data_IF_037869977368
#
_entry.id   IF_037869977368
#
_cell.length_a   1.000
_cell.length_b   1.000
_cell.length_c   1.000
_cell.angle_alpha   90.00
_cell.angle_beta   90.00
_cell.angle_gamma   90.00
#
_symmetry.space_group_name_H-M   'P 1'
#
loop_
_entity.id
_entity.type
_entity.pdbx_description
1 polymer ?
#
# COMPACT_ATOMS: atom_id res chain seq x y z
N UNK A 1 -16.91 -16.60 -14.89
CA UNK A 1 -17.15 -18.43 -14.17
C UNK A 1 -16.26 -18.18 -13.42
N UNK A 2 -16.71 -17.76 -11.83
CA UNK A 2 -15.39 -18.22 -10.35
C UNK A 2 -15.90 -17.35 -9.68
N UNK A 3 -16.43 -18.02 -8.77
CA UNK A 3 -16.72 -17.81 -7.44
C UNK A 3 -17.37 -18.28 -6.15
N UNK A 4 -18.44 -18.89 -6.69
CA UNK A 4 -19.40 -19.86 -5.80
C UNK A 4 -18.93 -20.09 -4.58
N UNK A 5 -17.67 -21.33 -4.31
CA UNK A 5 -17.38 -21.69 -3.69
C UNK A 5 -15.58 -21.20 -2.36
N UNK A 6 -15.48 -19.71 -2.86
CA UNK A 6 -14.55 -18.96 -1.74
C UNK A 6 -15.40 -18.88 -0.50
N UNK A 7 -15.10 -18.57 0.83
CA UNK A 7 -15.35 -18.25 1.66
C UNK A 7 -16.10 -16.43 1.82
N UNK A 8 -15.21 -15.64 1.29
CA UNK A 8 -15.76 -14.71 0.82
C UNK A 8 -17.24 -14.65 -0.06
N UNK A 9 -17.71 -15.44 -1.01
CA UNK A 9 -18.63 -15.65 -1.44
C UNK A 9 -19.99 -16.54 -0.88
N UNK A 10 -19.03 -17.39 -0.15
CA UNK A 10 -20.57 -17.78 0.70
C UNK A 10 -21.21 -17.26 1.65
N UNK A 11 -20.24 -16.19 2.17
CA UNK A 11 -20.44 -15.37 2.91
C UNK A 11 -21.11 -14.07 2.25
N UNK A 12 -21.16 -13.88 0.92
CA UNK A 12 -21.92 -12.40 0.64
C UNK A 12 -23.28 -13.48 -0.39
N UNK A 13 -23.38 -15.09 -0.17
CA UNK A 13 -24.70 -15.24 0.06
C UNK A 13 -25.58 -15.20 0.97
N UNK A 14 -24.86 -16.32 1.69
CA UNK A 14 -25.37 -16.12 3.34
C UNK A 14 -26.37 -14.46 3.36
N UNK A 15 -25.50 -13.37 3.18
CA UNK A 15 -25.86 -11.90 3.73
C UNK A 15 -26.17 -11.17 2.31
N UNK A 16 -26.88 -11.76 1.35
CA UNK A 16 -26.64 -11.38 0.67
C UNK A 16 -28.05 -10.27 0.10
N UNK A 17 -28.57 -9.57 1.37
CA UNK A 17 -28.80 -8.30 1.48
C UNK A 17 -27.99 -7.03 2.04
N UNK A 18 -26.51 -7.67 2.15
CA UNK A 18 -25.38 -6.57 3.02
C UNK A 18 -26.09 -5.22 2.02
N UNK A 19 -25.59 -5.96 0.76
CA UNK A 19 -25.69 -4.08 0.11
C UNK A 19 -26.51 -3.02 0.30
N UNK A 20 -27.87 -4.03 0.20
CA UNK A 20 -28.95 -2.62 -0.13
C UNK A 20 -30.21 -2.82 1.42
N UNK A 21 -29.63 -3.30 2.45
CA UNK A 21 -30.32 -3.19 4.08
C UNK A 21 -30.21 -2.55 5.18
N UNK A 22 -28.72 -2.41 5.49
CA UNK A 22 -28.22 -1.37 6.64
C UNK A 22 -26.77 -0.88 6.14
N UNK A 23 -26.78 0.25 6.22
CA UNK A 23 -26.14 0.96 5.99
C UNK A 23 -25.03 0.85 7.62
N UNK A 24 -25.46 0.81 8.37
CA UNK A 24 -24.51 0.94 9.38
C UNK A 24 -23.81 -0.83 9.64
N UNK A 25 -24.33 -1.37 8.68
CA UNK A 25 -23.51 -2.70 8.70
C UNK A 25 -22.96 -2.80 7.46
N UNK A 26 -22.24 -1.83 6.73
CA UNK A 26 -21.16 -1.06 5.90
C UNK A 26 -19.93 -0.43 6.79
N UNK A 27 -19.09 -1.55 7.06
CA UNK A 27 -18.38 -1.25 7.01
C UNK A 27 -17.36 -0.01 6.70
N UNK A 28 -17.02 1.49 7.39
CA UNK A 28 -16.16 2.32 6.30
C UNK A 28 -14.71 1.50 5.79
N UNK A 29 -14.68 2.19 4.64
CA UNK A 29 -13.07 1.44 3.91
C UNK A 29 -12.20 1.44 4.90
N UNK A 30 -11.78 2.74 6.09
CA UNK A 30 -10.72 2.43 6.34
C UNK A 30 -10.63 1.58 7.31
N UNK A 31 -11.47 0.75 7.47
CA UNK A 31 -11.38 -0.44 8.34
C UNK A 31 -10.95 -1.38 7.37
N UNK A 32 -10.83 -1.41 5.98
CA UNK A 32 -10.75 -2.80 5.56
C UNK A 32 -9.75 -1.91 4.25
N UNK A 33 -8.29 -1.56 4.13
CA UNK A 33 -7.53 -0.59 3.02
C UNK A 33 -7.17 -1.52 2.31
N UNK A 34 -7.44 -1.88 1.36
CA UNK A 34 -6.20 -3.01 0.15
C UNK A 34 -5.18 -2.19 -0.25
N UNK A 35 -4.00 -2.98 0.45
CA UNK A 35 -2.96 -1.85 0.60
C UNK A 35 -2.19 -2.03 -1.20
N UNK A 36 -2.77 -3.21 -2.32
CA UNK A 36 -2.35 -2.65 -3.68
C UNK A 36 -2.45 -2.04 -4.20
N UNK A 37 -1.82 -1.00 -5.40
CA UNK A 37 -2.04 -0.02 -6.02
C UNK A 37 -2.92 -0.28 -7.16
N UNK A 38 -3.09 -1.24 -7.35
CA UNK A 38 -4.45 -1.77 -8.60
C UNK A 38 -5.89 -1.62 -8.03
N UNK A 39 -6.10 -1.53 -6.81
CA UNK A 39 -7.54 -1.52 -6.21
C UNK A 39 -7.63 -0.38 -5.29
N UNK A 40 -6.67 0.71 -5.80
CA UNK A 40 -6.94 2.01 -4.83
C UNK A 40 -6.97 2.43 -5.94
N UNK A 41 -8.00 3.42 -5.37
CA UNK A 41 -8.68 4.79 -5.68
C UNK A 41 -7.69 5.53 -5.05
N UNK A 42 -6.11 6.34 -5.98
CA UNK A 42 -5.46 7.06 -5.31
C UNK A 42 -5.75 8.82 -4.54
N UNK A 43 -6.82 9.27 -5.29
CA UNK A 43 -7.11 10.64 -4.52
C UNK A 43 -7.89 10.26 -3.00
N UNK A 44 -9.12 9.33 -3.21
CA UNK A 44 -9.70 8.63 -1.61
C UNK A 44 -8.48 8.40 -0.86
N UNK A 45 -8.08 7.56 -1.36
CA UNK A 45 -6.32 7.02 -0.40
C UNK A 45 -5.99 8.20 -0.04
N UNK A 46 -4.78 9.20 -0.58
CA UNK A 46 -4.23 10.46 0.20
C UNK A 46 -5.34 11.23 1.10
N UNK A 47 -6.74 11.45 0.30
CA UNK A 47 -7.55 12.19 1.80
C UNK A 47 -7.86 11.52 2.63
N UNK A 48 -8.12 10.21 2.74
CA UNK A 48 -8.73 9.43 4.16
C UNK A 48 -7.30 8.43 5.09
N UNK A 49 -6.15 8.94 4.29
CA UNK A 49 -4.70 8.44 4.85
C UNK A 49 -5.00 8.39 5.90
N UNK A 50 -4.74 9.39 6.84
CA UNK A 50 -4.56 9.73 8.34
C UNK A 50 -5.74 8.87 9.42
N UNK A 51 -7.23 8.38 8.13
CA UNK A 51 -8.05 8.04 9.14
C UNK A 51 -8.01 6.33 9.17
N UNK A 52 -7.01 6.22 8.33
CA UNK A 52 -6.90 4.18 8.04
C UNK A 52 -6.75 3.88 9.66
N UNK A 53 -7.62 3.09 9.86
CA UNK A 53 -7.25 1.95 10.95
C UNK A 53 -7.05 0.60 11.12
N UNK A 54 -7.29 0.16 9.19
CA UNK A 54 -6.77 -1.61 9.00
C UNK A 54 -6.53 -1.40 7.85
N UNK A 55 -5.63 -2.41 7.68
CA UNK A 55 -4.93 -2.30 6.31
C UNK A 55 -4.71 -3.82 5.85
N UNK A 56 -5.02 -4.44 4.61
CA UNK A 56 -6.15 -5.63 4.34
C UNK A 56 -4.31 -5.78 3.23
N UNK A 57 -3.25 -6.70 3.33
CA UNK A 57 -2.48 -6.89 2.21
C UNK A 57 -2.97 -8.33 1.59
N UNK A 58 -3.74 -8.32 0.85
CA UNK A 58 -3.86 -9.35 -0.33
C UNK A 58 -3.24 -9.42 -1.46
N UNK A 59 -3.36 -10.76 -1.63
CA UNK A 59 -2.61 -11.51 -3.00
C UNK A 59 -1.83 -12.65 -2.21
N UNK A 60 -1.14 -13.40 -3.15
CA UNK A 60 -0.21 -14.24 -2.53
C UNK A 60 0.86 -13.63 -1.76
N UNK A 61 1.84 -12.20 -2.80
CA UNK A 61 2.43 -11.85 -1.97
C UNK A 61 2.16 -10.96 -0.44
N UNK A 62 3.19 -11.36 0.50
CA UNK A 62 3.22 -10.98 1.98
C UNK A 62 3.74 -9.88 2.18
N UNK A 63 3.89 -9.07 3.28
CA UNK A 63 4.77 -8.41 4.15
C UNK A 63 6.09 -9.34 4.10
N UNK A 64 6.43 -10.41 4.66
CA UNK A 64 7.10 -11.41 4.88
C UNK A 64 7.74 -11.34 4.25
N UNK A 65 7.20 -11.70 2.37
CA UNK A 65 8.36 -12.12 1.18
C UNK A 65 8.72 -10.83 1.01
N UNK A 66 8.57 -9.37 1.30
CA UNK A 66 9.39 -8.69 0.88
C UNK A 66 11.05 -8.84 1.85
N UNK A 67 12.10 -8.04 0.95
CA UNK A 67 13.46 -7.74 1.86
C UNK A 67 13.56 -6.53 2.35
N UNK A 68 14.40 -6.89 3.49
CA UNK A 68 15.16 -5.62 3.54
C UNK A 68 16.45 -5.20 3.88
N UNK A 69 16.35 -3.63 3.31
CA UNK A 69 18.24 -3.10 3.06
C UNK A 69 18.74 -3.48 4.28
N UNK A 70 20.31 -3.21 4.32
CA UNK A 70 20.77 -3.40 5.35
C UNK A 70 20.35 -1.98 6.67
N UNK A 71 19.77 -0.95 5.67
CA UNK A 71 19.20 0.04 6.63
C UNK A 71 17.81 -0.35 7.54
N UNK A 72 17.21 -1.65 7.12
CA UNK A 72 16.21 -1.89 7.33
C UNK A 72 14.52 -1.35 7.09
N UNK A 73 15.25 -0.80 5.08
CA UNK A 73 14.16 -0.09 4.48
C UNK A 73 13.81 -0.83 3.01
N UNK A 74 12.41 -1.67 3.57
CA UNK A 74 11.64 -2.18 2.72
C UNK A 74 11.92 -1.92 1.13
N UNK A 75 12.64 -3.18 0.70
CA UNK A 75 13.04 -3.09 -0.84
C UNK A 75 11.72 -3.40 -1.99
N UNK A 76 11.37 -2.46 -2.54
CA UNK A 76 10.27 -2.41 -3.59
C UNK A 76 10.93 -2.91 -4.84
N UNK A 77 10.73 -4.04 -5.04
CA UNK A 77 11.41 -4.61 -6.38
C UNK A 77 10.48 -4.31 -7.60
N UNK A 78 9.15 -4.23 -7.67
CA UNK A 78 8.11 -4.22 -8.31
C UNK A 78 6.93 -3.07 -7.07
N UNK A 79 7.09 -1.59 -8.31
CA UNK A 79 5.93 -0.73 -7.12
C UNK A 79 4.69 -1.11 -7.53
N UNK A 80 4.10 -2.34 -8.55
CA UNK A 80 2.62 -2.20 -8.36
C UNK A 80 2.18 -3.59 -7.98
N UNK A 81 2.74 -4.73 -7.62
CA UNK A 81 2.80 -5.86 -6.99
C UNK A 81 2.48 -6.13 -5.09
N UNK A 82 3.50 -4.98 -4.84
CA UNK A 82 3.39 -5.07 -2.98
C UNK A 82 2.68 -3.88 -2.62
N UNK A 83 1.81 -3.33 -1.79
CA UNK A 83 1.01 -2.92 -1.15
C UNK A 83 2.08 -1.05 -1.16
N UNK A 84 1.26 -0.29 -0.31
CA UNK A 84 1.84 1.27 -0.64
C UNK A 84 2.97 0.99 0.40
N UNK A 85 4.66 1.26 -0.12
CA UNK A 85 5.54 1.12 0.80
C UNK A 85 5.67 1.55 1.99
N UNK A 86 5.04 2.33 2.46
CA UNK A 86 4.93 3.09 4.11
C UNK A 86 4.19 2.25 4.52
N UNK A 87 2.92 1.38 4.38
CA UNK A 87 2.34 0.49 5.33
C UNK A 87 3.26 -0.59 5.05
N UNK A 88 4.10 -1.75 4.18
CA UNK A 88 5.35 -2.57 4.59
C UNK A 88 6.03 -2.24 5.40
N UNK A 89 6.73 -0.60 5.40
CA UNK A 89 7.77 -0.60 6.40
C UNK A 89 7.02 -0.25 7.29
N UNK A 90 6.08 -0.12 7.57
CA UNK A 90 5.12 0.03 9.25
C UNK A 90 5.27 -1.72 9.57
N UNK A 91 4.58 -2.13 8.95
CA UNK A 91 4.95 -3.55 9.34
C UNK A 91 5.88 -4.51 9.90
N UNK A 92 6.97 -4.03 8.71
CA UNK A 92 8.32 -4.43 9.05
C UNK A 92 8.73 -3.76 10.22
N UNK A 93 8.83 -2.74 11.12
CA UNK A 93 8.85 -2.23 11.97
C UNK A 93 7.98 -2.79 13.08
N UNK A 94 7.07 -3.11 13.34
CA UNK A 94 6.41 -3.57 14.14
C UNK A 94 6.68 -4.68 14.65
N UNK A 95 7.32 -5.76 13.45
CA UNK A 95 7.57 -7.06 13.30
C UNK A 95 8.93 -7.19 14.09
N UNK A 96 9.95 -6.17 13.52
CA UNK A 96 10.98 -6.31 13.93
C UNK A 96 11.55 -5.68 15.62
N UNK A 97 10.83 -4.82 15.89
CA UNK A 97 10.07 -4.50 17.05
C UNK A 97 9.81 -4.93 18.36
N UNK A 98 8.45 -5.82 17.91
CA UNK A 98 7.65 -6.23 18.36
C UNK A 98 7.90 -7.79 18.35
N UNK A 99 8.14 -8.40 17.64
CA UNK A 99 7.91 -10.07 17.12
C UNK A 99 9.14 -10.70 16.99
N UNK A 100 9.97 -9.60 16.25
CA UNK A 100 11.54 -10.30 16.09
C UNK A 100 12.37 -10.73 17.37
N UNK A 101 12.44 -9.85 18.33
CA UNK A 101 13.08 -10.44 19.36
C UNK A 101 12.49 -11.71 20.39
N UNK A 102 11.20 -12.18 20.34
CA UNK A 102 10.57 -13.28 20.38
C UNK A 102 10.86 -14.71 19.44
N UNK A 103 11.27 -14.00 18.78
CA UNK A 103 11.80 -15.59 17.55
C UNK A 103 12.99 -16.27 18.03
N UNK A 104 13.20 -17.34 18.86
CA UNK A 104 14.48 -18.26 18.95
C UNK A 104 14.84 -18.48 17.64
N UNK A 105 16.29 -18.54 17.99
CA UNK A 105 17.27 -19.30 16.20
C UNK A 105 17.19 -20.48 16.60
N UNK A 106 16.69 -21.51 16.08
CA UNK A 106 16.81 -23.31 16.40
C UNK A 106 15.86 -23.79 15.64
N UNK A 107 14.28 -22.76 14.86
CA UNK A 107 13.96 -23.74 14.37
C UNK A 107 13.91 -23.96 12.42
N UNK A 108 14.08 -24.90 12.15
CA UNK A 108 14.48 -25.11 11.17
C UNK A 108 13.63 -24.61 9.54
N UNK A 109 12.96 -23.83 9.80
CA UNK A 109 11.80 -23.04 8.79
C UNK A 109 12.04 -21.41 8.42
N UNK A 110 11.04 -21.08 7.74
CA UNK A 110 10.58 -20.17 7.40
C UNK A 110 10.65 -18.71 8.56
N UNK A 111 10.41 -18.85 9.89
CA UNK A 111 10.63 -18.65 11.03
C UNK A 111 12.48 -18.23 11.15
N UNK A 112 13.06 -19.80 11.01
CA UNK A 112 14.27 -19.42 11.29
C UNK A 112 15.31 -18.05 10.53
N UNK A 113 14.38 -18.07 9.59
CA UNK A 113 15.06 -16.88 7.84
C UNK A 113 14.82 -15.69 8.24
N UNK A 114 13.61 -15.21 9.26
CA UNK A 114 13.10 -14.02 9.69
C UNK A 114 14.47 -13.98 10.81
N UNK A 115 14.61 -14.98 11.26
CA UNK A 115 15.10 -14.48 13.08
C UNK A 115 16.70 -14.06 12.78
N UNK A 116 17.18 -14.29 11.78
CA UNK A 116 18.48 -13.80 11.34
C UNK A 116 18.67 -13.09 10.49
N UNK A 117 18.36 -11.78 10.39
CA UNK A 117 17.71 -10.56 9.91
C UNK A 117 17.98 -9.25 10.80
N UNK A 118 19.52 -9.15 10.24
CA UNK A 118 20.45 -8.26 10.59
C UNK A 118 20.39 -6.59 10.02
N UNK A 119 19.89 -5.61 10.98
CA UNK A 119 19.78 -4.43 10.48
C UNK A 119 20.71 -3.51 10.71
N UNK A 120 21.50 -2.64 10.24
CA UNK A 120 22.83 -1.96 10.75
C UNK A 120 21.95 -0.61 10.99
N UNK A 121 22.21 0.54 12.08
CA UNK A 121 21.99 1.73 11.79
C UNK A 121 22.41 2.70 11.33
N UNK A 122 22.18 3.40 10.37
CA UNK A 122 22.16 5.28 10.48
C UNK A 122 21.30 5.46 9.46
N UNK A 123 20.62 6.70 9.31
CA UNK A 123 20.33 7.91 8.73
C UNK A 123 20.13 7.86 7.32
N UNK A 124 18.73 8.15 6.55
CA UNK A 124 18.32 8.14 5.42
C UNK A 124 18.52 9.66 4.76
N UNK A 125 19.64 9.85 3.91
CA UNK A 125 19.39 11.02 2.95
C UNK A 125 18.71 11.36 1.72
N UNK A 126 17.84 11.64 1.29
CA UNK A 126 16.87 11.47 0.15
C UNK A 126 17.62 12.11 -0.74
N UNK A 127 18.42 11.55 -1.92
CA UNK A 127 18.76 12.63 -3.03
C UNK A 127 17.60 13.16 -3.97
N UNK A 128 17.41 14.30 -4.42
CA UNK A 128 16.37 14.49 -5.49
C UNK A 128 17.04 14.36 -6.99
N UNK A 129 16.32 13.58 -7.62
CA UNK A 129 16.63 13.59 -9.24
C UNK A 129 15.54 14.44 -9.82
N UNK A 130 15.65 14.77 -10.97
CA UNK A 130 15.12 15.66 -12.20
C UNK A 130 13.66 15.83 -11.87
N UNK A 131 12.72 16.76 -11.41
CA UNK A 131 11.45 17.04 -11.86
C UNK A 131 10.41 16.80 -12.37
N UNK A 132 11.57 16.52 -13.81
CA UNK A 132 9.81 16.96 -14.40
C UNK A 132 10.33 15.34 -14.88
N UNK A 133 10.90 14.56 -15.00
CA UNK A 133 11.38 12.65 -15.64
C UNK A 133 10.62 12.28 -14.73
N UNK A 134 10.53 12.52 -13.45
CA UNK A 134 10.16 12.02 -12.57
C UNK A 134 8.21 12.41 -11.99
N UNK A 135 8.26 13.37 -12.41
CA UNK A 135 6.44 13.80 -12.98
C UNK A 135 6.06 12.82 -14.24
N UNK A 136 6.67 12.85 -14.80
CA UNK A 136 6.31 11.88 -16.12
C UNK A 136 6.05 10.57 -15.69
N UNK A 137 7.06 10.07 -15.22
CA UNK A 137 6.78 8.62 -14.83
C UNK A 137 5.62 8.56 -13.44
N UNK A 138 5.67 9.75 -12.66
CA UNK A 138 4.15 9.37 -11.85
C UNK A 138 3.20 9.56 -12.32
N UNK A 139 2.80 10.11 -13.76
CA UNK A 139 1.31 10.03 -14.62
C UNK A 139 1.49 8.82 -15.08
N UNK A 140 2.76 8.02 -15.43
CA UNK A 140 2.69 6.43 -16.14
C UNK A 140 2.16 6.04 -15.03
N UNK A 141 2.37 6.10 -13.94
CA UNK A 141 2.13 4.74 -12.51
C UNK A 141 0.67 5.38 -12.01
N UNK A 142 0.12 6.49 -12.35
CA UNK A 142 -1.15 6.76 -11.81
C UNK A 142 -1.01 7.58 -10.38
N UNK A 143 0.24 7.95 -10.35
CA UNK A 143 0.96 8.47 -8.50
C UNK A 143 1.00 9.96 -8.82
N UNK A 144 -0.09 10.89 -9.55
CA UNK A 144 0.46 12.19 -9.99
C UNK A 144 -0.04 13.08 -8.57
N UNK A 145 0.90 14.36 -8.71
CA UNK A 145 0.55 14.91 -7.79
C UNK A 145 -0.80 15.74 -7.53
N UNK A 146 -2.02 15.16 -7.43
CA UNK A 146 -2.86 15.68 -7.30
C UNK A 146 -3.89 17.05 -6.38
N UNK A 147 -3.12 17.00 -5.29
CA UNK A 147 -3.11 18.25 -4.72
C UNK A 147 -2.06 19.64 -4.69
N UNK A 148 -0.62 19.00 -5.80
CA UNK A 148 0.22 20.39 -5.73
C UNK A 148 0.40 20.49 -7.63
N UNK A 149 1.40 19.97 -8.07
CA UNK A 149 1.82 20.00 -9.68
C UNK A 149 0.89 19.61 -10.38
N UNK A 150 0.11 18.57 -10.09
CA UNK A 150 -0.55 17.87 -11.22
C UNK A 150 -2.27 17.89 -10.43
N UNK A 151 -2.68 19.23 -9.91
CA UNK A 151 -4.11 19.59 -8.91
C UNK A 151 -5.01 20.16 -10.27
N UNK A 152 -6.28 19.83 -10.33
CA UNK A 152 -7.07 20.09 -11.43
C UNK A 152 -6.84 22.10 -11.81
N UNK A 153 -6.73 22.45 -10.83
CA UNK A 153 -6.58 23.99 -10.96
C UNK A 153 -5.56 24.00 -12.05
N UNK A 154 -4.29 23.66 -12.03
CA UNK A 154 -2.91 23.86 -12.92
C UNK A 154 -3.08 22.68 -14.20
N UNK A 155 -4.18 21.93 -14.36
CA UNK A 155 -4.16 20.96 -15.08
C UNK A 155 -5.11 21.93 -15.96
N UNK A 156 -6.50 22.42 -15.70
CA UNK A 156 -7.68 23.38 -15.93
C UNK A 156 -6.87 24.55 -16.93
N UNK A 157 -5.71 24.85 -16.04
CA UNK A 157 -5.25 26.53 -16.71
C UNK A 157 -4.33 25.98 -17.31
N UNK A 158 -3.80 24.94 -17.44
CA UNK A 158 -2.79 24.34 -18.70
C UNK A 158 -3.61 24.48 -19.88
N UNK A 159 -5.23 23.54 -19.80
CA UNK A 159 -5.64 23.27 -21.17
C UNK A 159 -6.29 24.56 -21.25
N UNK A 160 -6.31 25.65 -20.49
CA UNK A 160 -7.43 26.95 -21.13
C UNK A 160 -6.25 27.35 -21.73
N UNK A 161 -4.79 27.41 -21.41
CA UNK A 161 -3.72 28.33 -22.09
C UNK A 161 -3.26 27.58 -23.80
N UNK A 162 -3.43 26.65 -23.70
CA UNK A 162 -3.88 25.73 -24.83
C UNK A 162 -4.49 25.45 -25.86
N UNK A 163 -6.20 25.80 -25.33
CA UNK A 163 -7.18 26.23 -26.28
C UNK A 163 -7.19 27.39 -26.28
N UNK A 164 -6.85 28.77 -26.03
CA UNK A 164 -6.90 29.84 -26.25
C UNK A 164 -5.66 30.31 -27.76
N UNK A 165 -5.46 29.08 -28.59
CA UNK A 165 -4.79 29.68 -29.88
C UNK A 165 -5.27 29.62 -30.96
#
# INVERSE_FOLDING_TARGET
>A
MISDFSKEGLLNIFFSDWATKDIRLHLPFIYNVISQAFYSYPPAFIHFRNKIRVVHFIGSEKPWHCELDKFGQVIVRDPTSVGTPEFLQHWWNLFMTHVHPKLIPGESDFVGKLAQIEISQSSSSLTQASDESERQLAWERGQMDYMGSDSFEKIQNLLESKIKK
#
